data_IF_856295163592
#
_entry.id   IF_856295163592
#
_cell.length_a   1.000
_cell.length_b   1.000
_cell.length_c   1.000
_cell.angle_alpha   90.00
_cell.angle_beta   90.00
_cell.angle_gamma   90.00
#
_symmetry.space_group_name_H-M   'P 1'
#
loop_
_entity.id
_entity.type
_entity.pdbx_description
1 polymer ?
#
# COMPACT_ATOMS: atom_id res chain seq x y z
N UNK A 1 11.51 30.55 -4.94
CA UNK A 1 11.48 29.34 -3.99
C UNK A 1 11.60 27.93 -5.09
N UNK A 2 12.76 27.66 -5.02
CA UNK A 2 13.06 26.68 -6.31
C UNK A 2 13.45 25.80 -4.98
N UNK A 3 13.40 24.47 -5.12
CA UNK A 3 13.79 23.14 -4.90
C UNK A 3 13.81 22.28 -5.95
N UNK A 4 14.88 22.42 -7.03
CA UNK A 4 14.53 21.92 -8.55
C UNK A 4 14.57 20.66 -9.00
N UNK A 5 15.21 19.77 -7.02
CA UNK A 5 14.89 18.27 -7.29
C UNK A 5 14.05 17.54 -6.45
N UNK A 6 13.15 17.90 -6.41
CA UNK A 6 11.61 17.26 -5.26
C UNK A 6 10.47 17.40 -6.45
N UNK A 7 10.56 18.78 -7.50
CA UNK A 7 9.39 18.90 -7.77
C UNK A 7 9.00 17.23 -9.39
N UNK A 8 10.11 16.11 -9.32
CA UNK A 8 9.61 15.53 -10.27
C UNK A 8 9.20 14.38 -10.26
N UNK A 9 10.03 13.65 -8.95
CA UNK A 9 9.59 12.74 -7.87
C UNK A 9 8.47 12.62 -7.28
N UNK A 10 7.96 13.69 -6.62
CA UNK A 10 6.48 13.56 -6.02
C UNK A 10 5.32 13.96 -7.34
N UNK A 11 5.14 14.11 -8.16
CA UNK A 11 4.45 14.51 -9.58
C UNK A 11 3.53 13.33 -9.34
N UNK A 12 2.35 13.46 -9.44
CA UNK A 12 1.27 12.32 -9.36
C UNK A 12 1.35 11.22 -10.39
N UNK A 13 1.93 11.24 -11.64
CA UNK A 13 2.44 10.25 -12.84
C UNK A 13 3.13 9.87 -12.48
N UNK A 14 4.36 9.41 -11.57
CA UNK A 14 5.25 8.81 -10.86
C UNK A 14 4.96 7.89 -9.32
N UNK A 15 3.47 8.58 -9.01
CA UNK A 15 3.25 8.32 -7.73
C UNK A 15 3.53 6.82 -6.98
N UNK A 16 3.90 6.24 -6.31
CA UNK A 16 3.84 4.77 -6.07
C UNK A 16 2.66 4.81 -5.25
N UNK A 17 2.53 3.16 -4.43
CA UNK A 17 1.46 2.86 -3.88
C UNK A 17 1.74 3.30 -2.38
N UNK A 18 0.62 3.84 -1.55
CA UNK A 18 0.90 4.46 -0.35
C UNK A 18 1.13 3.58 0.66
N UNK A 19 1.59 3.78 2.13
CA UNK A 19 1.94 3.05 2.90
C UNK A 19 0.65 2.22 3.23
N UNK A 20 -0.47 2.86 3.64
CA UNK A 20 -1.93 2.18 3.44
C UNK A 20 -2.41 1.26 2.99
N UNK A 21 -2.38 1.85 1.63
CA UNK A 21 -2.71 0.56 1.05
C UNK A 21 -1.85 -0.62 0.84
N UNK A 22 -0.76 -0.74 0.76
CA UNK A 22 -0.05 -1.50 1.44
C UNK A 22 -0.15 -2.49 2.41
N UNK A 23 -0.63 -1.47 3.56
CA UNK A 23 -0.96 -2.16 4.80
C UNK A 23 -2.55 -3.08 4.43
N UNK A 24 -3.71 -2.14 4.05
CA UNK A 24 -4.45 -3.34 3.36
C UNK A 24 -4.13 -4.29 2.43
N UNK A 25 -3.37 -4.35 1.73
CA UNK A 25 -2.39 -5.72 0.70
C UNK A 25 -2.22 -6.92 2.22
N UNK A 26 -1.72 -6.61 2.58
CA UNK A 26 -0.58 -7.36 3.80
C UNK A 26 -2.08 -7.62 4.31
N UNK A 27 -3.47 -7.46 4.88
CA UNK A 27 -4.20 -7.73 5.49
C UNK A 27 -5.45 -8.47 4.45
N UNK A 28 -5.35 -8.28 3.55
CA UNK A 28 -6.63 -9.06 2.94
C UNK A 28 -6.02 -9.35 1.56
N UNK A 29 -5.95 -10.68 1.31
CA UNK A 29 -5.14 -11.42 -0.05
C UNK A 29 -6.10 -11.16 -1.65
N UNK A 30 -7.25 -10.58 -1.25
CA UNK A 30 -8.12 -10.29 -2.24
C UNK A 30 -7.87 -9.04 -3.12
N UNK A 31 -7.27 -7.99 -1.58
CA UNK A 31 -6.97 -6.66 -2.50
C UNK A 31 -5.80 -6.57 -3.27
N UNK A 32 -4.87 -7.25 -2.72
CA UNK A 32 -3.67 -7.72 -3.27
C UNK A 32 -3.64 -8.34 -4.83
N UNK A 33 -4.95 -9.31 -5.07
CA UNK A 33 -4.66 -10.09 -6.19
C UNK A 33 -5.85 -8.87 -7.01
N UNK A 34 -6.43 -8.33 -6.50
CA UNK A 34 -7.37 -6.79 -8.06
C UNK A 34 -6.55 -5.85 -7.87
N UNK A 35 -5.12 -5.80 -7.31
CA UNK A 35 -3.99 -4.93 -7.71
C UNK A 35 -3.49 -5.19 -8.81
N UNK A 36 -2.87 -6.78 -8.39
CA UNK A 36 -2.00 -7.89 -9.44
C UNK A 36 -2.67 -7.50 -10.94
N UNK A 37 -3.93 -7.97 -11.21
CA UNK A 37 -4.62 -7.45 -11.90
C UNK A 37 -4.79 -6.36 -12.65
N UNK A 38 -4.70 -5.47 -12.20
CA UNK A 38 -4.70 -4.01 -12.53
C UNK A 38 -3.32 -4.02 -13.86
N UNK A 39 -2.36 -4.87 -13.54
CA UNK A 39 -1.37 -4.53 -14.56
C UNK A 39 -1.21 -5.92 -15.28
N UNK A 40 -1.23 -5.90 -17.05
CA UNK A 40 -0.93 -6.82 -17.59
C UNK A 40 0.66 -7.80 -17.33
N UNK A 41 0.68 -8.68 -17.27
CA UNK A 41 1.67 -9.73 -17.21
C UNK A 41 3.13 -9.29 -18.16
N UNK A 42 2.44 -8.90 -19.12
CA UNK A 42 3.49 -8.65 -20.48
C UNK A 42 4.34 -7.37 -20.04
N UNK A 43 3.66 -6.08 -19.46
CA UNK A 43 4.47 -4.88 -19.36
C UNK A 43 5.23 -5.02 -17.91
N UNK A 44 5.12 -6.07 -17.38
CA UNK A 44 6.12 -6.17 -15.96
C UNK A 44 7.05 -6.46 -15.96
N UNK A 45 8.47 -6.37 -14.99
CA UNK A 45 9.71 -6.91 -15.32
C UNK A 45 9.62 -8.48 -14.71
N UNK A 46 10.00 -9.07 -15.82
CA UNK A 46 10.17 -10.51 -15.17
C UNK A 46 8.59 -10.88 -15.11
N UNK A 47 7.76 -10.43 -16.35
CA UNK A 47 6.41 -11.37 -16.45
C UNK A 47 5.30 -11.04 -14.91
N UNK A 48 5.95 -10.35 -14.08
CA UNK A 48 5.17 -10.04 -13.14
C UNK A 48 5.07 -11.39 -11.80
N UNK A 49 6.34 -12.41 -12.25
CA UNK A 49 6.72 -13.39 -11.18
C UNK A 49 7.87 -13.01 -9.91
N UNK A 50 7.97 -11.66 -9.73
CA UNK A 50 8.84 -11.59 -9.00
C UNK A 50 8.29 -10.13 -8.00
N UNK A 51 7.52 -10.08 -6.72
CA UNK A 51 7.01 -9.49 -6.62
C UNK A 51 7.55 -8.97 -4.90
N UNK A 52 7.90 -7.53 -4.52
CA UNK A 52 7.95 -7.13 -3.38
C UNK A 52 6.14 -6.59 -2.69
N UNK A 53 5.95 -6.88 -1.50
CA UNK A 53 4.40 -6.98 -1.43
C UNK A 53 4.71 -5.06 -0.26
N UNK A 54 6.02 -4.96 0.43
CA UNK A 54 6.05 -4.20 1.55
C UNK A 54 6.42 -2.51 0.55
N UNK A 55 7.03 -3.33 -0.97
CA UNK A 55 7.58 -1.93 -1.34
C UNK A 55 7.14 -1.69 -2.79
N UNK A 56 5.92 -2.59 -2.76
CA UNK A 56 5.08 -2.27 -4.14
C UNK A 56 5.90 -2.42 -5.08
N UNK A 57 7.05 -3.52 -5.28
CA UNK A 57 7.95 -3.20 -6.64
C UNK A 57 8.13 -4.43 -7.72
N UNK A 58 8.29 -3.80 -8.70
CA UNK A 58 8.64 -5.72 -9.27
C UNK A 58 9.84 -5.75 -9.64
N UNK A 59 10.50 -7.14 -10.02
CA UNK A 59 11.86 -7.33 -10.05
C UNK A 59 11.31 -8.17 -11.31
N UNK A 60 12.76 -8.49 -12.01
CA UNK A 60 12.94 -9.29 -13.00
C UNK A 60 13.78 -10.65 -12.62
N UNK A 61 14.56 -10.83 -11.38
CA UNK A 61 14.56 -12.58 -11.15
C UNK A 61 14.35 -12.48 -9.82
N UNK A 62 14.62 -13.90 -9.06
CA UNK A 62 14.69 -14.25 -7.95
C UNK A 62 15.66 -13.16 -7.13
N UNK A 63 17.13 -13.76 -7.46
CA UNK A 63 18.31 -13.05 -7.09
C UNK A 63 18.20 -11.36 -6.63
N UNK A 64 17.27 -10.94 -7.54
CA UNK A 64 17.38 -9.24 -7.23
C UNK A 64 16.33 -9.10 -6.18
N UNK A 65 15.16 -9.94 -6.10
CA UNK A 65 14.21 -10.12 -5.08
C UNK A 65 15.03 -10.61 -3.81
N UNK A 66 15.57 -10.84 -3.54
CA UNK A 66 15.93 -11.52 -2.34
C UNK A 66 17.80 -11.05 -1.86
N UNK A 67 17.91 -9.85 -2.94
CA UNK A 67 18.88 -8.95 -2.50
C UNK A 67 18.09 -7.71 -2.27
N UNK A 68 17.00 -7.63 -2.24
CA UNK A 68 16.16 -6.35 -2.27
C UNK A 68 15.75 -6.54 -0.25
N UNK A 69 15.43 -7.33 -0.30
CA UNK A 69 14.51 -7.83 1.18
C UNK A 69 15.85 -7.80 2.07
N UNK A 70 17.09 -8.28 1.91
CA UNK A 70 17.88 -7.89 2.54
C UNK A 70 18.62 -6.39 3.20
N UNK A 71 18.30 -5.54 1.46
CA UNK A 71 18.69 -3.94 2.04
C UNK A 71 18.02 -3.26 2.89
N UNK A 72 19.26 -2.37 2.93
CA UNK A 72 18.24 -0.93 3.98
C UNK A 72 16.80 -0.17 3.65
N UNK A 73 17.00 -0.08 2.12
CA UNK A 73 15.29 0.52 1.81
C UNK A 73 13.87 -0.26 2.43
N UNK A 74 14.34 -1.36 2.20
CA UNK A 74 13.07 -2.49 2.36
C UNK A 74 13.26 -2.68 3.82
N UNK A 75 13.59 -2.68 4.97
CA UNK A 75 13.89 -2.65 6.24
C UNK A 75 13.46 -1.33 6.64
N UNK A 76 13.82 0.01 5.93
CA UNK A 76 12.96 0.90 5.98
C UNK A 76 11.81 1.25 6.02
N UNK A 77 10.96 0.80 4.81
CA UNK A 77 9.66 0.48 5.06
C UNK A 77 8.85 -0.56 5.46
N UNK A 78 9.55 -1.82 6.08
CA UNK A 78 9.33 -2.72 6.80
C UNK A 78 8.83 -1.82 8.67
N UNK A 79 9.98 -1.06 8.59
CA UNK A 79 9.63 -0.32 10.15
C UNK A 79 8.34 0.39 10.19
N UNK A 80 8.39 1.54 8.91
CA UNK A 80 6.95 2.39 8.41
C UNK A 80 5.91 1.18 8.67
N UNK A 81 5.95 0.26 7.93
CA UNK A 81 4.41 -0.68 7.98
C UNK A 81 4.20 -1.02 9.72
N UNK A 82 5.60 -0.95 10.19
CA UNK A 82 4.72 -1.26 11.47
C UNK A 82 4.53 -0.27 12.77
N UNK A 83 5.09 0.84 12.33
CA UNK A 83 3.94 1.83 13.13
C UNK A 83 3.25 2.50 12.75
N UNK A 84 2.61 1.90 11.80
CA UNK A 84 1.59 1.69 10.92
C UNK A 84 0.95 2.95 10.40
N UNK A 85 0.28 2.74 9.03
CA UNK A 85 -0.22 4.02 8.54
C UNK A 85 -0.93 4.99 9.07
N UNK A 86 -0.61 6.50 8.73
CA UNK A 86 -1.35 7.39 9.32
C UNK A 86 -2.79 7.98 8.37
N UNK A 87 -4.04 7.58 9.39
CA UNK A 87 -5.34 7.53 8.88
C UNK A 87 -6.31 9.10 8.71
N UNK A 88 -7.12 9.42 8.18
CA UNK A 88 -7.35 10.99 8.31
C UNK A 88 -8.69 10.81 9.26
N UNK A 89 -8.74 9.61 9.57
CA UNK A 89 -10.27 9.90 10.86
C UNK A 89 -8.69 10.14 11.96
N UNK A 90 -7.71 9.87 12.25
CA UNK A 90 -6.47 10.22 13.29
C UNK A 90 -6.24 11.94 12.71
N UNK A 91 -6.60 12.65 11.71
CA UNK A 91 -6.53 13.79 11.50
C UNK A 91 -7.54 14.42 11.77
N UNK A 92 -8.81 13.53 11.88
CA UNK A 92 -9.47 14.70 12.10
C UNK A 92 -10.22 14.36 13.75
N UNK A 93 -9.64 13.77 14.06
CA UNK A 93 -9.82 13.16 15.48
C UNK A 93 -8.89 14.28 16.21
N UNK A 94 -7.56 14.67 15.56
CA UNK A 94 -6.60 15.82 16.18
C UNK A 94 -7.39 17.25 16.37
N UNK A 95 -8.04 17.33 15.19
CA UNK A 95 -8.81 18.43 15.44
C UNK A 95 -10.08 18.48 15.89
N UNK A 96 -10.25 17.92 16.74
CA UNK A 96 -11.73 17.30 17.45
C UNK A 96 -12.95 16.99 16.76
N UNK A 97 -12.73 16.74 15.62
CA UNK A 97 -13.87 16.82 14.45
C UNK A 97 -14.06 14.72 14.61
N UNK A 98 -14.86 14.34 15.50
CA UNK A 98 -14.97 13.01 15.13
C UNK A 98 -16.68 12.69 14.10
N UNK A 99 -16.68 11.77 13.51
CA UNK A 99 -17.43 11.23 12.47
C UNK A 99 -18.44 10.23 13.27
N UNK A 100 -19.47 10.50 14.33
CA UNK A 100 -20.04 9.33 14.87
C UNK A 100 -20.98 8.20 13.55
N UNK A 101 -20.59 7.24 13.72
CA UNK A 101 -20.76 6.10 12.55
C UNK A 101 -21.68 5.51 13.11
N UNK A 102 -22.43 5.49 14.33
CA UNK A 102 -23.50 5.11 15.11
C UNK A 102 -22.62 3.41 15.44
N UNK A 103 -23.46 2.93 15.70
CA UNK A 103 -22.97 1.47 16.77
C UNK A 103 -23.09 0.67 15.29
N UNK A 104 -21.59 -0.17 15.30
CA UNK A 104 -21.62 -1.10 14.17
C UNK A 104 -22.22 -1.84 13.94
N UNK A 105 -23.17 -2.40 12.54
CA UNK A 105 -23.86 -3.42 12.76
C UNK A 105 -23.36 -5.01 12.53
N UNK A 106 -23.69 -5.64 13.59
CA UNK A 106 -22.43 -7.18 13.38
C UNK A 106 -22.98 -8.14 11.91
N UNK A 107 -22.17 -8.43 11.72
CA UNK A 107 -22.13 -8.98 10.30
C UNK A 107 -23.90 -10.16 10.13
N UNK A 108 -23.70 -10.31 11.45
CA UNK A 108 -25.13 -11.59 11.74
C UNK A 108 -26.34 -10.87 11.26
N UNK A 109 -26.60 -8.96 10.78
CA UNK A 109 -27.95 -9.09 10.45
C UNK A 109 -28.17 -8.50 8.98
N UNK A 110 -27.22 -8.85 8.28
CA UNK A 110 -26.98 -8.14 6.77
C UNK A 110 -27.61 -9.99 5.75
N UNK A 111 -27.29 -10.91 6.89
CA UNK A 111 -27.44 -12.39 6.17
C UNK A 111 -29.33 -12.68 6.46
N UNK A 112 -29.67 -11.86 7.53
CA UNK A 112 -31.20 -11.73 7.48
C UNK A 112 -32.29 -11.36 6.33
N UNK A 113 -31.53 -10.14 6.22
CA UNK A 113 -31.96 -9.16 4.94
C UNK A 113 -31.73 -9.60 3.18
N UNK A 114 -31.23 -10.49 2.79
CA UNK A 114 -31.16 -11.15 1.29
C UNK A 114 -32.07 -12.13 1.16
#
# INVERSE_FOLDING_TARGET
MGIFAKRTKTKTRRRTRDVDQVKADLLSPRHLQLYKETKAAEDLPGLGRHYCIECAKWFETDSSLVLHTKGKPHKRRLKQLKEGPYTHEEANAAVSYRIDNGPERTKSQEIEMS
#
